data_IF_557676656312
#
_entry.id   IF_557676656312
#
_cell.length_a   1.000
_cell.length_b   1.000
_cell.length_c   1.000
_cell.angle_alpha   90.00
_cell.angle_beta   90.00
_cell.angle_gamma   90.00
#
_symmetry.space_group_name_H-M   'P 1'
#
loop_
_entity.id
_entity.type
_entity.pdbx_description
1 polymer ?
#
# COMPACT_ATOMS: atom_id res chain seq x y z
N UNK A 1 1.44 -25.91 -7.28
CA UNK A 1 0.11 -25.42 -6.80
C UNK A 1 0.53 -24.73 -5.83
N UNK A 2 0.48 -23.21 -5.93
CA UNK A 2 1.27 -22.11 -4.68
C UNK A 2 0.38 -22.18 -3.82
N UNK A 3 0.35 -22.02 -2.62
CA UNK A 3 -1.01 -21.70 -1.19
C UNK A 3 -1.20 -20.59 -1.47
N UNK A 4 -2.30 -20.65 -0.75
CA UNK A 4 -2.93 -19.34 -0.62
C UNK A 4 -1.88 -18.13 -0.11
N UNK A 5 -1.08 -19.06 0.97
CA UNK A 5 -0.19 -17.65 1.78
C UNK A 5 0.83 -17.37 0.83
N UNK A 6 0.87 -18.32 -0.27
CA UNK A 6 2.26 -17.65 -1.37
C UNK A 6 1.80 -16.65 -2.02
N UNK A 7 0.05 -16.51 -2.71
CA UNK A 7 -0.26 -15.49 -3.15
C UNK A 7 -0.58 -14.72 -2.38
N UNK A 8 -0.34 -14.70 -0.81
CA UNK A 8 -0.57 -13.34 -0.38
C UNK A 8 0.87 -12.88 -0.09
N UNK A 9 1.90 -13.57 0.11
CA UNK A 9 3.24 -13.05 0.06
C UNK A 9 4.04 -12.16 -1.71
N UNK A 10 3.35 -13.12 -2.80
CA UNK A 10 3.47 -12.43 -3.88
C UNK A 10 2.84 -10.69 -4.26
N UNK A 11 1.08 -10.96 -3.63
CA UNK A 11 0.63 -9.33 -4.02
C UNK A 11 1.05 -8.55 -2.84
N UNK A 12 1.69 -9.21 -1.66
CA UNK A 12 2.31 -7.97 -0.65
C UNK A 12 3.51 -7.22 -1.38
N UNK A 13 4.10 -7.86 -1.64
CA UNK A 13 5.42 -7.67 -2.64
C UNK A 13 4.94 -6.54 -3.56
N UNK A 14 4.13 -7.45 -4.82
CA UNK A 14 3.91 -6.54 -5.16
C UNK A 14 3.69 -4.86 -5.45
N UNK A 15 2.53 -4.81 -3.54
CA UNK A 15 1.88 -3.44 -3.24
C UNK A 15 2.84 -2.67 -2.68
N UNK A 16 4.18 -3.37 -1.77
CA UNK A 16 5.50 -2.62 -1.50
C UNK A 16 6.18 -2.17 -2.88
N UNK A 17 5.92 -3.15 -3.73
CA UNK A 17 7.10 -2.24 -5.20
C UNK A 17 5.97 -1.03 -5.18
N UNK A 18 4.94 -1.53 -5.54
CA UNK A 18 3.93 -0.06 -6.25
C UNK A 18 3.90 0.96 -5.32
N UNK A 19 3.58 1.34 -3.91
CA UNK A 19 4.26 2.53 -2.94
C UNK A 19 5.20 2.65 -3.33
N UNK A 20 6.67 2.11 -3.63
CA UNK A 20 8.22 2.36 -3.58
C UNK A 20 7.95 3.28 -5.12
N UNK A 21 7.32 2.69 -6.24
CA UNK A 21 7.33 3.58 -7.25
C UNK A 21 6.82 4.47 -7.38
N UNK A 22 5.31 5.15 -6.96
CA UNK A 22 4.76 5.91 -6.85
C UNK A 22 5.46 7.11 -5.93
N UNK A 23 5.97 6.64 -4.90
CA UNK A 23 7.20 7.53 -4.11
C UNK A 23 8.04 7.95 -4.87
N UNK A 24 8.73 7.43 -5.19
CA UNK A 24 10.04 7.50 -6.71
C UNK A 24 9.42 8.65 -7.93
N UNK A 25 8.06 8.67 -7.83
CA UNK A 25 7.69 9.40 -9.30
C UNK A 25 7.10 10.77 -8.09
N UNK A 26 7.33 10.95 -7.17
CA UNK A 26 6.71 12.02 -6.17
C UNK A 26 5.55 12.40 -5.76
N UNK A 27 5.06 11.10 -5.73
CA UNK A 27 3.53 11.19 -5.04
C UNK A 27 3.68 10.89 -3.60
N UNK A 28 2.98 11.46 -2.42
CA UNK A 28 3.06 11.46 -1.14
C UNK A 28 2.84 9.43 -0.92
N UNK A 29 3.51 8.89 -0.12
CA UNK A 29 3.81 7.47 -0.02
C UNK A 29 4.23 7.16 1.07
N UNK A 30 4.22 6.18 1.97
CA UNK A 30 5.24 6.17 3.40
C UNK A 30 4.57 4.25 3.29
N UNK A 31 5.10 4.26 5.05
CA UNK A 31 4.31 3.09 5.90
C UNK A 31 4.25 3.66 7.27
N UNK A 32 3.62 3.14 8.01
CA UNK A 32 2.98 2.65 9.27
C UNK A 32 2.92 1.57 9.95
N UNK A 33 3.29 1.51 11.98
CA UNK A 33 3.05 0.23 12.08
C UNK A 33 1.76 0.61 13.09
N UNK A 34 0.58 0.48 13.13
CA UNK A 34 -0.36 0.58 14.44
C UNK A 34 0.27 -0.05 15.70
N UNK A 35 0.71 0.96 16.67
CA UNK A 35 1.14 0.85 17.53
C UNK A 35 -0.20 -0.26 18.72
N UNK A 36 -1.10 0.20 18.32
CA UNK A 36 -2.41 -0.56 19.35
C UNK A 36 -3.06 -1.18 18.89
N UNK A 37 -2.28 -1.94 18.25
CA UNK A 37 -2.88 -3.52 17.21
C UNK A 37 -1.42 -4.21 17.14
N UNK A 38 -1.58 -5.57 17.57
CA UNK A 38 0.37 -6.25 17.50
C UNK A 38 0.20 -6.59 15.73
N UNK A 39 -0.13 -5.17 15.06
CA UNK A 39 -0.22 -4.81 13.54
C UNK A 39 0.42 -5.17 12.74
N UNK A 40 0.15 -5.99 11.47
CA UNK A 40 0.45 -5.80 10.25
C UNK A 40 1.40 -4.28 9.91
N UNK A 41 2.50 -4.48 9.58
CA UNK A 41 3.26 -2.55 8.83
C UNK A 41 2.01 -2.25 7.54
N UNK A 42 1.19 -1.01 7.49
CA UNK A 42 0.83 -1.02 6.51
C UNK A 42 1.77 0.40 5.52
N UNK A 43 1.80 -0.29 4.02
CA UNK A 43 2.41 0.63 3.52
C UNK A 43 0.88 1.55 2.66
N UNK A 44 1.24 3.04 2.30
CA UNK A 44 0.64 3.51 1.44
C UNK A 44 0.93 4.48 0.43
N UNK A 45 0.25 4.58 -0.10
CA UNK A 45 0.26 5.84 -1.44
C UNK A 45 -1.02 6.39 -1.89
N UNK A 46 -0.78 7.74 -1.54
CA UNK A 46 -1.49 8.62 -2.69
C UNK A 46 -1.97 8.66 -3.89
N UNK A 47 -3.52 8.45 -4.42
CA UNK A 47 -3.54 8.51 -5.87
C UNK A 47 -4.05 9.39 -6.40
N UNK A 48 -4.10 9.53 -8.09
CA UNK A 48 -5.39 10.65 -8.25
C UNK A 48 -7.01 10.22 -8.28
N UNK A 49 -6.96 8.58 -7.64
CA UNK A 49 -8.34 8.31 -7.13
C UNK A 49 -8.75 7.64 -5.64
N UNK A 50 -7.59 8.45 -4.25
CA UNK A 50 -7.44 8.67 -3.45
C UNK A 50 -6.85 7.49 -2.60
N UNK A 51 -6.29 7.61 -1.96
CA UNK A 51 -5.43 6.16 -0.82
C UNK A 51 -4.99 5.44 -1.27
N UNK A 52 -4.43 4.05 -1.87
CA UNK A 52 -4.20 2.84 -1.39
C UNK A 52 -3.50 2.30 -0.37
N UNK A 53 -3.62 1.53 0.23
CA UNK A 53 -2.96 0.81 1.57
C UNK A 53 -2.95 -0.61 1.29
N UNK A 54 -1.69 -1.50 2.01
CA UNK A 54 -1.95 -2.77 2.13
C UNK A 54 -1.21 -2.92 2.94
N UNK A 55 -1.59 -4.49 3.93
CA UNK A 55 -0.85 -4.66 5.84
C UNK A 55 0.08 -5.49 5.27
N UNK A 56 1.26 -5.62 5.37
CA UNK A 56 2.03 -5.81 5.19
C UNK A 56 2.38 -7.45 5.98
N UNK A 57 3.28 -8.54 5.67
CA UNK A 57 3.22 -9.15 6.82
C UNK A 57 4.40 -8.52 8.01
N UNK A 58 4.41 -9.17 9.04
CA UNK A 58 5.01 -8.18 10.39
C UNK A 58 6.64 -8.46 9.84
N UNK A 59 7.24 -9.90 9.52
CA UNK A 59 8.23 -11.05 8.41
C UNK A 59 9.15 -9.89 8.31
N UNK A 60 8.78 -8.68 7.43
CA UNK A 60 8.45 -7.58 6.07
C UNK A 60 9.11 -6.61 6.89
N UNK A 61 9.23 -6.24 7.90
CA UNK A 61 9.12 -4.71 8.65
C UNK A 61 10.26 -4.32 8.13
N UNK A 62 11.69 -5.15 8.09
CA UNK A 62 13.10 -5.27 7.87
C UNK A 62 13.20 -4.37 5.89
N UNK A 63 12.38 -5.13 5.67
CA UNK A 63 12.05 -4.69 4.46
C UNK A 63 12.07 -3.11 4.30
N UNK A 64 10.66 -2.93 5.16
CA UNK A 64 10.25 -1.68 5.00
C UNK A 64 11.20 -0.33 5.58
N UNK A 65 11.48 -0.71 6.67
CA UNK A 65 12.66 -0.19 7.20
C UNK A 65 14.23 0.63 6.33
N UNK A 66 14.16 -1.04 5.20
CA UNK A 66 14.94 -0.81 4.47
C UNK A 66 14.78 0.37 2.81
N UNK A 67 13.36 0.65 2.84
CA UNK A 67 12.83 1.13 1.82
C UNK A 67 13.21 2.55 1.54
N UNK A 68 13.27 3.23 0.78
CA UNK A 68 13.19 4.79 0.38
C UNK A 68 11.95 5.18 1.31
N UNK A 69 10.85 4.57 1.77
CA UNK A 69 9.27 5.55 2.70
C UNK A 69 9.67 5.90 3.64
N UNK A 70 9.07 6.79 3.60
CA UNK A 70 8.93 7.45 5.19
C UNK A 70 7.86 6.97 5.89
N UNK A 71 8.50 6.67 7.68
CA UNK A 71 7.68 5.97 8.71
C UNK A 71 6.99 7.15 8.93
N UNK A 72 5.59 7.02 8.21
CA UNK A 72 4.89 7.86 8.53
C UNK A 72 3.37 7.76 8.09
N UNK A 73 2.11 8.42 8.77
CA UNK A 73 1.05 7.74 8.60
C UNK A 73 0.78 9.01 7.29
N UNK A 74 -0.47 8.43 6.36
CA UNK A 74 -0.85 9.39 5.33
C UNK A 74 -1.11 10.82 6.27
N UNK A 75 -0.91 11.87 5.36
CA UNK A 75 -1.43 13.29 5.78
C UNK A 75 -3.39 13.23 6.55
N UNK A 76 -4.12 12.61 5.51
CA UNK A 76 -5.01 13.08 5.21
C UNK A 76 -5.87 11.62 6.25
N UNK A 77 -5.00 10.86 6.97
CA UNK A 77 -5.15 9.91 7.54
C UNK A 77 -5.93 8.71 6.89
N UNK A 78 -6.55 7.92 7.72
CA UNK A 78 -7.57 6.82 6.70
C UNK A 78 -8.63 7.03 6.39
N UNK A 79 -9.08 7.46 5.43
CA UNK A 79 -10.30 7.66 5.06
C UNK A 79 -11.90 6.63 5.39
N UNK A 80 -11.56 5.61 6.14
CA UNK A 80 -12.47 4.37 6.37
C UNK A 80 -12.79 3.86 5.35
N UNK A 81 -12.63 3.45 4.09
CA UNK A 81 -12.41 3.05 3.24
C UNK A 81 -12.94 1.33 3.04
N UNK A 82 -13.77 0.71 2.97
CA UNK A 82 -13.55 -0.68 2.88
C UNK A 82 -12.86 -1.20 1.77
N UNK A 83 -12.99 -3.06 2.33
CA UNK A 83 -12.14 -3.56 1.04
C UNK A 83 -12.58 -3.68 -0.27
N UNK A 84 -14.08 -3.42 -0.29
CA UNK A 84 -14.64 -3.45 -1.35
C UNK A 84 -15.04 -1.65 -2.96
N UNK A 85 -14.65 -0.88 -1.48
CA UNK A 85 -13.89 0.88 -1.83
C UNK A 85 -12.64 0.51 -2.21
N UNK A 86 -11.77 0.62 -1.59
CA UNK A 86 -10.76 -0.16 -2.00
C UNK A 86 -10.46 -0.70 -3.60
N UNK A 87 -10.96 -1.66 -4.16
CA UNK A 87 -11.17 -2.74 -5.14
C UNK A 87 -11.91 -1.90 -6.61
N UNK A 88 -12.98 -1.05 -5.75
CA UNK A 88 -13.48 -0.19 -6.78
C UNK A 88 -12.81 1.21 -7.28
N UNK A 89 -11.54 1.36 -6.71
CA UNK A 89 -11.25 2.73 -6.62
C UNK A 89 -9.41 2.62 -7.40
N UNK A 90 -9.33 1.09 -7.10
CA UNK A 90 -8.25 0.63 -8.01
C UNK A 90 -8.70 0.09 -9.98
N UNK A 91 -9.65 -0.51 -9.98
CA UNK A 91 -10.67 -0.90 -10.93
C UNK A 91 -10.51 0.85 -11.92
N UNK A 92 -10.95 1.65 -11.08
CA UNK A 92 -11.42 3.18 -11.34
C UNK A 92 -9.74 3.66 -12.37
N UNK A 93 -8.22 3.51 -11.30
CA UNK A 93 -7.50 3.38 -11.50
C UNK A 93 -7.08 2.79 -12.85
N UNK A 94 -7.37 1.71 -13.03
CA UNK A 94 -7.04 1.39 -13.90
C UNK A 94 -7.41 1.69 -15.84
N UNK A 95 -9.05 1.68 -15.35
CA UNK A 95 -9.66 2.30 -16.54
C UNK A 95 -9.37 4.11 -16.85
N UNK A 96 -8.91 4.60 -16.11
CA UNK A 96 -8.62 5.77 -16.07
C UNK A 96 -7.31 5.85 -17.06
N UNK A 97 -6.50 4.80 -17.21
CA UNK A 97 -5.02 5.25 -18.19
C UNK A 97 -5.77 5.13 -19.62
N UNK A 98 -6.25 6.11 -19.93
CA UNK A 98 -6.44 6.74 -21.51
C UNK A 98 -6.43 8.72 -20.93
N UNK A 99 -5.73 9.19 -20.84
CA UNK A 99 -4.78 10.29 -21.62
C UNK A 99 -4.07 10.87 -21.07
N UNK A 100 -2.89 11.38 -22.14
CA UNK A 100 -1.31 12.28 -22.12
C UNK A 100 -1.58 13.15 -21.16
#
# INVERSE_FOLDING_TARGET
>A
MSDVDDVYEDRNLAGVALVVSRYQEGDLAGWYVDEDTEAWPVVWAEMPTDEISYHVPPERRELLEASPLPNERPPGGYDGYTREDKNRRLEAFVRRTGEP
#
